data_IF_664538174855
#
_entry.id   IF_664538174855
#
_cell.length_a   1.000
_cell.length_b   1.000
_cell.length_c   1.000
_cell.angle_alpha   90.00
_cell.angle_beta   90.00
_cell.angle_gamma   90.00
#
_symmetry.space_group_name_H-M   'P 1'
#
loop_
_entity.id
_entity.type
_entity.pdbx_description
1 polymer ?
#
# COMPACT_ATOMS: atom_id res chain seq x y z
N UNK A 1 29.06 -1.89 -16.13
CA UNK A 1 28.19 -2.67 -15.25
C UNK A 1 27.96 -1.86 -13.68
N UNK A 2 28.74 -1.01 -13.26
CA UNK A 2 28.15 -0.17 -12.27
C UNK A 2 26.84 0.49 -12.90
N UNK A 3 27.16 0.90 -13.96
CA UNK A 3 26.27 1.25 -15.42
C UNK A 3 24.85 0.28 -14.56
N UNK A 4 24.76 -0.41 -15.43
CA UNK A 4 23.57 -1.11 -15.08
C UNK A 4 23.14 -1.47 -13.93
N UNK A 5 23.31 -1.28 -12.74
CA UNK A 5 22.51 -1.49 -11.63
C UNK A 5 22.43 0.18 -11.22
N UNK A 6 23.26 1.26 -11.56
CA UNK A 6 22.38 2.58 -11.33
C UNK A 6 21.21 2.78 -12.64
N UNK A 7 21.24 2.47 -13.69
CA UNK A 7 20.58 2.42 -14.65
C UNK A 7 19.31 1.68 -14.58
N UNK A 8 19.61 0.42 -13.47
CA UNK A 8 18.29 0.04 -13.14
C UNK A 8 17.58 0.82 -11.99
N UNK A 9 18.58 1.43 -11.22
CA UNK A 9 17.73 1.90 -9.98
C UNK A 9 17.38 3.78 -10.78
N UNK A 10 18.21 4.34 -11.77
CA UNK A 10 17.98 5.48 -12.23
C UNK A 10 16.25 5.44 -13.00
N UNK A 11 16.05 3.93 -13.46
CA UNK A 11 15.01 4.13 -14.25
C UNK A 11 14.13 3.57 -12.70
N UNK A 12 13.79 2.79 -11.96
CA UNK A 12 13.75 3.24 -10.49
C UNK A 12 13.01 4.60 -10.28
N UNK A 13 14.20 5.36 -10.09
CA UNK A 13 13.37 6.61 -9.60
C UNK A 13 12.99 7.32 -10.85
N UNK A 14 13.11 6.70 -12.03
CA UNK A 14 12.58 8.01 -13.36
C UNK A 14 11.05 7.42 -13.50
N UNK A 15 10.52 6.27 -13.32
CA UNK A 15 9.58 5.89 -13.38
C UNK A 15 8.59 5.61 -12.47
N UNK A 16 9.13 6.64 -11.48
CA UNK A 16 8.32 6.24 -9.40
C UNK A 16 7.03 5.06 -9.64
N UNK A 17 7.76 3.80 -9.34
CA UNK A 17 7.10 2.65 -9.20
C UNK A 17 6.76 2.82 -7.67
N UNK A 18 7.19 3.65 -6.85
CA UNK A 18 6.87 3.65 -5.60
C UNK A 18 5.85 4.14 -5.17
N UNK A 19 5.28 5.40 -5.83
CA UNK A 19 3.69 5.73 -5.99
C UNK A 19 3.24 4.76 -7.07
N UNK A 20 3.42 4.00 -8.00
CA UNK A 20 2.63 2.67 -8.09
C UNK A 20 2.56 1.26 -7.42
N UNK A 21 2.06 1.60 -5.91
CA UNK A 21 1.26 0.50 -5.54
C UNK A 21 2.41 -0.88 -4.70
N UNK A 22 2.21 -1.23 -3.33
CA UNK A 22 2.22 -2.05 -2.68
C UNK A 22 0.71 -3.08 -3.27
N UNK A 23 0.91 -4.14 -3.46
CA UNK A 23 0.56 -5.37 -3.85
C UNK A 23 0.21 -5.35 -5.63
N UNK A 24 0.75 -4.59 -6.54
CA UNK A 24 0.56 -4.85 -8.02
C UNK A 24 1.45 -5.92 -8.90
N UNK A 25 1.71 -6.70 -8.27
CA UNK A 25 2.45 -8.30 -9.14
C UNK A 25 1.83 -9.01 -9.66
N UNK A 26 2.08 -8.93 -11.40
CA UNK A 26 1.74 -10.10 -11.93
C UNK A 26 2.04 -11.44 -11.41
N UNK A 27 1.17 -12.18 -11.60
CA UNK A 27 1.78 -13.76 -11.53
C UNK A 27 2.80 -14.05 -12.38
N UNK A 28 3.76 -14.73 -11.80
CA UNK A 28 5.16 -15.09 -12.27
C UNK A 28 4.72 -15.81 -13.87
N UNK A 29 3.71 -16.47 -13.67
CA UNK A 29 3.49 -17.16 -14.79
C UNK A 29 2.66 -16.16 -15.82
N UNK A 30 1.64 -15.33 -15.67
CA UNK A 30 1.58 -14.53 -16.35
C UNK A 30 2.36 -13.66 -17.31
N UNK A 31 3.46 -12.96 -16.11
CA UNK A 31 4.67 -12.19 -16.43
C UNK A 31 5.41 -12.97 -17.69
N UNK A 32 5.50 -14.43 -17.36
CA UNK A 32 6.39 -15.20 -18.76
C UNK A 32 5.58 -15.38 -19.75
N UNK A 33 4.37 -15.81 -19.51
CA UNK A 33 3.54 -16.06 -21.06
C UNK A 33 3.62 -13.92 -21.23
N UNK A 34 3.90 -13.17 -20.56
CA UNK A 34 3.59 -12.35 -21.43
C UNK A 34 5.22 -11.65 -22.12
N UNK A 35 6.39 -12.04 -21.49
CA UNK A 35 7.62 -11.85 -22.30
C UNK A 35 7.79 -12.98 -23.48
N UNK A 36 7.03 -14.11 -23.18
CA UNK A 36 7.18 -14.79 -24.91
C UNK A 36 6.27 -14.53 -25.86
N UNK A 37 5.51 -13.72 -25.31
CA UNK A 37 4.55 -13.15 -26.27
C UNK A 37 5.05 -12.26 -27.26
N UNK A 38 5.94 -11.32 -26.61
CA UNK A 38 6.40 -10.17 -26.78
C UNK A 38 7.67 -10.67 -28.10
N UNK A 39 8.40 -11.71 -27.33
CA UNK A 39 9.78 -12.46 -27.86
C UNK A 39 8.77 -13.06 -29.40
N UNK A 40 8.12 -13.54 -29.32
CA UNK A 40 6.89 -14.05 -30.80
C UNK A 40 6.72 -13.72 -31.63
N UNK A 41 7.53 -12.13 -32.01
CA UNK A 41 6.44 -11.21 -32.88
C UNK A 41 7.67 -11.11 -34.11
N UNK A 42 7.18 -10.98 -35.29
CA UNK A 42 8.26 -10.79 -36.50
C UNK A 42 8.94 -9.58 -36.09
N UNK A 43 10.22 -9.80 -36.68
CA UNK A 43 10.65 -8.69 -36.46
C UNK A 43 11.59 -8.18 -35.14
N UNK A 44 10.83 -8.91 -33.80
CA UNK A 44 11.34 -9.01 -32.41
C UNK A 44 12.25 -9.72 -32.36
N UNK A 45 13.87 -9.45 -32.66
CA UNK A 45 15.10 -9.69 -32.32
C UNK A 45 15.31 -9.63 -30.78
N UNK A 46 16.41 -10.17 -30.70
CA UNK A 46 17.04 -9.80 -28.79
C UNK A 46 17.38 -8.38 -28.59
N UNK A 47 17.37 -7.59 -29.83
CA UNK A 47 17.46 -5.81 -29.50
C UNK A 47 15.90 -5.15 -29.59
N UNK A 48 14.98 -6.25 -29.44
CA UNK A 48 13.50 -5.64 -29.09
C UNK A 48 13.12 -5.56 -28.14
N UNK A 49 13.65 -6.20 -26.43
CA UNK A 49 13.37 -6.40 -25.42
C UNK A 49 13.40 -5.00 -25.11
N UNK A 50 14.29 -4.52 -25.51
CA UNK A 50 15.00 -2.83 -24.74
C UNK A 50 13.75 -1.75 -25.29
N UNK A 51 12.74 -1.66 -25.75
CA UNK A 51 11.73 -0.83 -26.14
C UNK A 51 10.43 -1.03 -25.29
N UNK A 52 10.45 -2.11 -24.61
CA UNK A 52 9.30 -1.75 -23.78
C UNK A 52 9.66 -1.68 -22.45
N UNK A 53 10.00 -0.18 -21.93
CA UNK A 53 10.11 -0.66 -20.24
C UNK A 53 9.15 -1.05 -19.16
N UNK A 54 8.12 -1.01 -19.67
CA UNK A 54 7.51 -1.87 -18.13
C UNK A 54 7.75 -3.33 -18.52
N UNK A 55 7.67 -3.92 -19.13
CA UNK A 55 7.97 -5.29 -19.45
C UNK A 55 9.54 -5.49 -18.82
N UNK A 56 10.50 -4.57 -19.63
CA UNK A 56 11.73 -4.30 -18.91
C UNK A 56 11.40 -4.15 -17.64
N UNK A 57 10.99 -3.47 -16.71
CA UNK A 57 10.57 -3.62 -15.65
C UNK A 57 10.10 -5.17 -14.77
N UNK A 58 9.26 -5.56 -15.52
CA UNK A 58 8.86 -6.69 -14.69
C UNK A 58 10.13 -8.06 -15.05
N UNK A 59 10.73 -7.70 -15.88
CA UNK A 59 11.97 -8.95 -16.28
C UNK A 59 13.31 -8.23 -15.21
N UNK A 60 13.57 -7.42 -15.32
CA UNK A 60 14.41 -6.76 -14.04
C UNK A 60 14.26 -7.26 -12.89
N UNK A 61 12.81 -7.13 -12.45
CA UNK A 61 12.18 -7.51 -10.93
C UNK A 61 12.41 -8.70 -10.80
N UNK A 62 11.79 -9.42 -11.70
CA UNK A 62 12.04 -11.31 -11.76
C UNK A 62 13.29 -11.73 -11.23
N UNK A 63 14.11 -10.97 -12.48
CA UNK A 63 15.90 -10.86 -12.14
C UNK A 63 16.19 -10.60 -10.89
N UNK A 64 15.92 -9.38 -10.49
CA UNK A 64 16.11 -8.80 -9.24
C UNK A 64 15.75 -9.61 -8.31
N UNK A 65 14.56 -10.73 -8.02
CA UNK A 65 14.17 -11.43 -7.16
C UNK A 65 14.75 -12.17 -6.65
N UNK A 66 15.00 -12.76 -8.04
CA UNK A 66 15.83 -14.04 -8.12
C UNK A 66 17.40 -13.40 -8.02
N UNK A 67 18.07 -12.28 -8.05
CA UNK A 67 19.48 -11.98 -7.52
C UNK A 67 19.14 -10.99 -6.09
N UNK A 68 18.67 -11.78 -4.96
CA UNK A 68 18.58 -11.48 -3.95
C UNK A 68 18.23 -12.94 -3.09
N UNK A 69 18.67 -13.62 -2.73
CA UNK A 69 18.63 -15.07 -1.85
C UNK A 69 18.82 -14.45 -0.15
N UNK A 70 17.83 -14.86 0.61
CA UNK A 70 18.14 -14.93 1.97
C UNK A 70 18.55 -16.22 2.23
N UNK A 71 20.01 -15.92 3.24
CA UNK A 71 20.74 -17.75 3.57
C UNK A 71 20.02 -17.61 4.31
N UNK A 72 19.91 -19.01 5.45
CA UNK A 72 19.49 -19.49 6.23
C UNK A 72 19.94 -18.67 7.86
N UNK A 73 20.88 -18.10 7.51
CA UNK A 73 21.04 -16.87 8.72
C UNK A 73 20.95 -15.98 8.65
N UNK A 74 19.51 -15.63 7.86
CA UNK A 74 18.49 -14.30 7.82
C UNK A 74 19.67 -13.15 7.32
N UNK A 75 20.52 -13.41 6.39
CA UNK A 75 21.28 -12.29 5.95
C UNK A 75 21.07 -12.21 4.63
N UNK A 76 20.59 -11.25 3.71
CA UNK A 76 20.22 -10.99 2.15
C UNK A 76 21.77 -11.20 1.72
N UNK A 77 21.79 -12.05 0.80
CA UNK A 77 23.24 -12.24 0.31
C UNK A 77 23.23 -11.86 -1.52
N UNK A 78 24.24 -11.14 -1.67
CA UNK A 78 24.20 -10.49 -2.86
C UNK A 78 24.27 -11.89 -4.04
N UNK A 79 23.86 -11.87 -5.23
CA UNK A 79 23.78 -12.36 -5.85
C UNK A 79 25.49 -13.11 -6.37
N UNK A 80 25.86 -13.65 -6.99
CA UNK A 80 27.17 -13.80 -7.67
C UNK A 80 27.50 -13.26 -8.41
N UNK A 81 26.66 -12.32 -9.42
CA UNK A 81 26.86 -11.52 -10.10
C UNK A 81 27.24 -9.68 -9.47
N UNK A 82 26.77 -9.79 -8.20
CA UNK A 82 27.20 -8.39 -7.24
C UNK A 82 28.60 -9.51 -6.92
N UNK A 83 28.97 -10.62 -5.98
CA UNK A 83 30.17 -11.14 -5.64
C UNK A 83 31.22 -10.86 -6.51
N UNK A 84 30.91 -11.36 -7.81
CA UNK A 84 32.41 -11.59 -9.30
C UNK A 84 32.89 -10.12 -8.66
N UNK A 85 31.96 -8.69 -9.24
CA UNK A 85 32.62 -7.37 -9.37
C UNK A 85 33.07 -6.98 -7.57
N UNK A 86 32.67 -6.86 -6.74
CA UNK A 86 33.41 -7.48 -5.34
C UNK A 86 35.01 -7.99 -5.39
N UNK A 87 34.82 -9.18 -6.06
CA UNK A 87 35.77 -10.08 -6.24
C UNK A 87 37.29 -8.99 -7.46
N UNK A 88 36.79 -8.61 -8.61
CA UNK A 88 37.67 -7.74 -9.31
C UNK A 88 38.27 -6.26 -9.06
N UNK A 89 37.29 -5.98 -8.40
CA UNK A 89 37.91 -4.56 -7.67
C UNK A 89 38.75 -4.58 -6.76
N UNK A 90 39.55 -4.48 -6.82
CA UNK A 90 41.14 -4.58 -5.79
C UNK A 90 41.45 -3.53 -4.58
N UNK A 91 40.41 -2.59 -4.59
CA UNK A 91 40.36 -1.52 -3.83
C UNK A 91 39.16 -1.39 -3.26
N UNK A 92 38.04 -2.66 -3.01
CA UNK A 92 36.49 -2.34 -2.93
C UNK A 92 36.78 -3.66 -1.24
N UNK A 93 36.35 -2.81 -0.53
CA UNK A 93 36.40 -2.99 1.03
C UNK A 93 35.56 -4.56 1.51
N UNK A 94 34.47 -4.85 0.46
CA UNK A 94 33.89 -5.96 0.33
C UNK A 94 34.09 -7.28 -0.25
N UNK A 95 35.77 -7.30 -0.89
CA UNK A 95 35.92 -8.17 -1.76
C UNK A 95 36.66 -9.57 -0.96
N UNK A 96 36.88 -9.10 0.81
CA UNK A 96 37.18 -10.06 1.51
C UNK A 96 35.82 -11.37 1.59
N UNK A 97 34.93 -11.59 1.32
CA UNK A 97 34.05 -11.95 1.59
C UNK A 97 33.14 -13.03 0.67
N UNK A 98 34.16 -13.64 -0.10
CA UNK A 98 33.88 -14.18 -1.52
C UNK A 98 34.99 -15.32 -1.50
N UNK A 99 34.30 -16.35 -2.18
CA UNK A 99 34.75 -17.50 -2.59
C UNK A 99 35.37 -18.00 -4.09
N UNK A 100 36.31 -18.49 -4.66
CA UNK A 100 37.25 -17.95 -5.64
C UNK A 100 36.87 -19.09 -6.86
N UNK A 101 35.90 -19.73 -6.30
CA UNK A 101 35.17 -20.93 -7.18
C UNK A 101 33.94 -20.68 -8.15
N UNK A 102 33.68 -19.33 -7.92
CA UNK A 102 32.55 -18.75 -8.62
C UNK A 102 33.08 -18.05 -9.49
N UNK A 103 34.45 -17.75 -9.83
CA UNK A 103 34.46 -16.35 -10.67
C UNK A 103 34.73 -17.19 -12.23
N UNK A 104 35.17 -18.20 -12.56
CA UNK A 104 34.93 -18.96 -14.00
C UNK A 104 33.88 -18.99 -14.20
N UNK A 105 33.54 -19.65 -13.78
CA UNK A 105 31.68 -20.19 -14.53
C UNK A 105 30.90 -18.89 -15.09
N UNK A 106 31.10 -17.76 -14.42
CA UNK A 106 30.52 -16.56 -14.79
C UNK A 106 31.24 -15.78 -16.00
N UNK A 107 32.21 -15.76 -15.84
CA UNK A 107 32.77 -15.26 -17.15
C UNK A 107 32.18 -15.50 -18.46
N UNK A 108 32.10 -16.79 -18.46
CA UNK A 108 31.73 -18.02 -19.75
C UNK A 108 30.19 -17.28 -19.77
N UNK A 109 29.24 -17.29 -18.92
CA UNK A 109 28.07 -16.90 -19.39
C UNK A 109 27.62 -15.22 -19.67
N UNK A 110 28.67 -14.39 -19.15
CA UNK A 110 28.67 -12.62 -19.75
C UNK A 110 29.17 -13.02 -20.88
N UNK A 111 30.04 -13.70 -21.52
CA UNK A 111 30.79 -13.33 -22.79
C UNK A 111 29.12 -14.16 -23.60
N UNK A 112 28.48 -15.24 -22.93
CA UNK A 112 27.29 -15.50 -23.91
C UNK A 112 26.08 -14.81 -24.38
N UNK A 113 25.77 -14.20 -23.58
CA UNK A 113 25.17 -12.61 -23.29
C UNK A 113 25.64 -11.46 -23.92
N UNK A 114 26.69 -11.52 -24.63
CA UNK A 114 27.28 -10.49 -25.45
C UNK A 114 26.80 -8.83 -24.27
N UNK A 115 26.70 -8.87 -23.17
CA UNK A 115 26.68 -8.08 -22.64
C UNK A 115 27.98 -6.72 -22.16
N UNK A 116 28.52 -6.96 -22.90
CA UNK A 116 29.96 -6.79 -22.69
C UNK A 116 30.13 -5.41 -23.70
N UNK A 117 28.97 -5.18 -24.60
CA UNK A 117 28.85 -4.34 -26.22
C UNK A 117 28.06 -3.38 -26.03
N UNK A 118 27.55 -3.03 -25.38
CA UNK A 118 26.62 -1.79 -25.13
C UNK A 118 27.27 -0.70 -23.82
N UNK A 119 26.83 0.58 -24.86
CA UNK A 119 27.31 1.68 -24.16
C UNK A 119 26.71 2.33 -23.37
N UNK A 120 27.56 3.01 -22.00
CA UNK A 120 25.87 3.83 -21.44
C UNK A 120 25.11 5.02 -21.86
N UNK A 121 25.74 5.42 -23.36
CA UNK A 121 25.21 6.58 -24.47
C UNK A 121 24.53 6.10 -25.04
N UNK A 122 24.69 5.05 -26.06
CA UNK A 122 23.30 4.24 -26.54
C UNK A 122 22.05 4.23 -25.87
N UNK A 123 22.63 3.73 -24.39
CA UNK A 123 21.03 3.26 -23.85
C UNK A 123 20.53 5.04 -23.68
N UNK A 124 20.78 6.39 -23.34
CA UNK A 124 20.55 7.54 -22.90
C UNK A 124 19.84 7.82 -24.70
N UNK A 125 20.45 7.38 -25.87
CA UNK A 125 19.96 8.29 -26.79
C UNK A 125 18.55 6.82 -27.41
N UNK A 126 18.44 5.56 -26.74
CA UNK A 126 17.97 4.93 -27.08
C UNK A 126 16.40 5.69 -26.09
N UNK A 127 16.49 6.01 -24.94
CA UNK A 127 15.57 6.33 -23.93
C UNK A 127 15.18 7.73 -24.65
N UNK A 128 16.12 8.56 -24.77
CA UNK A 128 15.33 9.44 -26.09
C UNK A 128 14.77 9.80 -27.24
N UNK A 129 14.69 8.75 -27.58
CA UNK A 129 14.56 8.17 -28.66
C UNK A 129 12.95 7.99 -28.46
N UNK A 130 13.01 7.15 -27.75
CA UNK A 130 11.20 6.20 -27.11
C UNK A 130 10.53 7.93 -26.66
N UNK A 131 11.37 8.42 -26.11
CA UNK A 131 10.44 9.78 -25.75
C UNK A 131 10.29 10.65 -27.13
N UNK A 132 11.03 10.91 -27.89
CA UNK A 132 11.07 11.31 -29.35
C UNK A 132 9.78 10.62 -29.80
N UNK A 133 9.81 9.72 -29.69
CA UNK A 133 8.91 9.02 -30.53
C UNK A 133 7.69 8.51 -30.11
N UNK A 134 6.92 9.48 -28.73
CA UNK A 134 5.83 9.29 -28.80
C UNK A 134 5.33 10.88 -29.36
N UNK A 135 4.76 10.05 -30.63
CA UNK A 135 3.96 10.63 -31.35
C UNK A 135 2.53 10.59 -31.24
N UNK A 136 1.80 11.24 -30.51
CA UNK A 136 0.55 11.30 -30.26
C UNK A 136 -0.26 9.82 -31.06
N UNK A 137 -0.23 8.73 -30.33
CA UNK A 137 -0.96 7.93 -31.19
C UNK A 137 -1.83 7.94 -32.01
N UNK A 138 -2.54 7.73 -32.95
CA UNK A 138 -3.61 8.25 -33.88
C UNK A 138 -4.61 7.19 -33.07
N UNK A 139 -5.93 7.49 -32.38
CA UNK A 139 -6.94 7.21 -31.53
C UNK A 139 -7.63 6.21 -32.53
N UNK A 140 -7.46 5.54 -33.08
CA UNK A 140 -8.04 5.15 -33.96
C UNK A 140 -8.60 3.89 -33.85
N UNK A 141 -7.58 2.72 -33.16
CA UNK A 141 -7.62 1.12 -33.35
C UNK A 141 -7.46 0.60 -31.18
N UNK A 142 -8.25 0.21 -31.18
CA UNK A 142 -8.14 -0.74 -29.66
C UNK A 142 -7.44 -1.91 -29.95
N UNK A 143 -6.77 -1.68 -28.39
CA UNK A 143 -5.90 -2.63 -28.05
C UNK A 143 -6.72 -3.97 -27.93
N UNK A 144 -8.33 -4.15 -27.75
CA UNK A 144 -8.55 -5.34 -27.45
C UNK A 144 -9.98 -5.51 -28.34
N UNK A 145 -10.55 -6.62 -28.44
CA UNK A 145 -11.88 -6.93 -29.60
C UNK A 145 -12.70 -7.91 -28.51
N UNK A 146 -13.60 -7.19 -28.49
CA UNK A 146 -14.33 -8.37 -27.63
C UNK A 146 -14.62 -9.73 -28.48
N UNK A 147 -14.29 -11.37 -27.89
CA UNK A 147 -14.23 -12.48 -28.33
C UNK A 147 -15.55 -12.83 -27.97
N UNK A 148 -16.68 -12.32 -26.75
CA UNK A 148 -17.82 -12.87 -25.97
C UNK A 148 -18.07 -11.77 -24.61
N UNK A 149 -19.27 -12.22 -24.18
CA UNK A 149 -19.49 -12.14 -23.04
C UNK A 149 -20.82 -12.46 -22.96
N UNK A 150 -20.58 -13.51 -22.11
CA UNK A 150 -21.18 -14.18 -21.07
C UNK A 150 -21.30 -13.46 -19.59
N UNK A 151 -22.77 -14.15 -19.25
CA UNK A 151 -23.54 -13.52 -17.35
C UNK A 151 -21.84 -13.59 -16.63
N UNK A 152 -21.11 -14.53 -16.55
CA UNK A 152 -20.26 -15.31 -15.65
C UNK A 152 -18.22 -14.47 -16.04
N UNK A 153 -18.58 -14.28 -17.72
CA UNK A 153 -16.98 -14.29 -17.86
C UNK A 153 -17.56 -13.40 -19.26
N UNK A 154 -15.96 -12.40 -19.42
CA UNK A 154 -15.74 -12.01 -20.55
C UNK A 154 -14.70 -11.88 -21.21
N UNK A 155 -14.85 -11.82 -22.23
CA UNK A 155 -13.63 -12.23 -23.38
C UNK A 155 -12.89 -11.34 -23.94
N UNK A 156 -11.62 -11.32 -23.75
CA UNK A 156 -11.19 -10.10 -24.90
C UNK A 156 -9.89 -10.86 -25.82
N UNK A 157 -10.03 -10.64 -26.91
CA UNK A 157 -8.45 -10.95 -27.84
C UNK A 157 -7.93 -9.53 -27.89
N UNK A 158 -6.96 -9.65 -27.04
CA UNK A 158 -5.88 -9.22 -26.64
C UNK A 158 -4.76 -8.55 -28.69
N UNK A 159 -4.66 -7.43 -28.96
CA UNK A 159 -4.13 -7.07 -30.12
C UNK A 159 -2.85 -6.80 -29.85
N UNK A 160 -1.43 -7.85 -30.49
CA UNK A 160 -0.17 -6.88 -30.68
C UNK A 160 -0.20 -5.72 -31.19
N UNK A 161 0.52 -5.03 -29.91
CA UNK A 161 1.54 -4.22 -30.59
C UNK A 161 1.35 -2.41 -30.04
N UNK A 162 0.53 -2.16 -29.51
CA UNK A 162 -0.01 -1.13 -29.01
C UNK A 162 -0.05 -0.34 -27.60
N UNK A 163 -0.05 -0.93 -27.02
CA UNK A 163 0.65 -0.12 -24.99
C UNK A 163 1.07 -0.76 -24.33
N UNK A 164 2.11 -1.40 -23.65
CA UNK A 164 2.79 -2.60 -22.79
C UNK A 164 1.73 -1.94 -21.29
N UNK A 165 1.81 -0.94 -21.18
CA UNK A 165 1.35 -0.04 -19.70
C UNK A 165 -0.38 -0.54 -19.75
N UNK A 166 -1.00 0.29 -20.92
CA UNK A 166 -2.50 -0.53 -20.67
C UNK A 166 -2.55 -2.54 -20.87
N UNK A 167 -1.81 -2.82 -21.61
CA UNK A 167 -1.66 -4.35 -21.46
C UNK A 167 -1.28 -4.91 -19.95
N UNK A 168 -0.46 -4.10 -19.60
CA UNK A 168 -0.45 -4.65 -18.26
C UNK A 168 -1.60 -4.23 -17.25
N UNK A 169 -2.08 -3.34 -17.20
CA UNK A 169 -3.16 -3.57 -16.11
C UNK A 169 -4.00 -4.03 -16.69
N UNK A 170 -4.51 -4.16 -18.17
CA UNK A 170 -5.39 -5.12 -18.43
C UNK A 170 -5.26 -7.04 -17.63
N UNK A 171 -3.95 -7.09 -18.05
CA UNK A 171 -3.56 -8.51 -17.34
C UNK A 171 -4.15 -8.82 -15.73
N UNK A 172 -3.99 -7.32 -14.95
CA UNK A 172 -4.44 -7.38 -13.61
C UNK A 172 -6.03 -7.29 -13.52
N UNK A 173 -6.86 -7.66 -14.25
CA UNK A 173 -8.17 -7.60 -14.71
C UNK A 173 -8.61 -9.25 -14.47
N UNK A 174 -7.82 -10.35 -15.28
CA UNK A 174 -8.37 -11.17 -16.04
C UNK A 174 -6.66 -11.99 -15.96
N UNK A 175 -7.52 -13.48 -16.21
CA UNK A 175 -6.57 -14.40 -16.47
C UNK A 175 -6.11 -14.50 -18.10
N UNK A 176 -4.92 -14.58 -18.45
CA UNK A 176 -4.86 -14.78 -19.53
C UNK A 176 -4.27 -15.79 -20.41
N UNK A 177 -4.59 -16.36 -21.34
CA UNK A 177 -4.81 -17.58 -22.09
C UNK A 177 -4.46 -17.34 -23.61
N UNK A 178 -2.82 -17.83 -24.18
CA UNK A 178 -2.68 -17.72 -24.81
C UNK A 178 -3.95 -18.73 -26.17
N UNK A 179 -3.63 -18.00 -27.60
CA UNK A 179 -2.78 -17.09 -28.00
C UNK A 179 -2.51 -15.42 -27.48
N UNK A 180 -3.91 -14.98 -27.33
CA UNK A 180 -4.59 -13.81 -27.02
C UNK A 180 -6.05 -13.15 -26.30
N UNK A 181 -6.19 -14.37 -25.77
CA UNK A 181 -7.75 -14.10 -24.88
C UNK A 181 -7.08 -13.63 -23.37
N UNK A 182 -7.94 -13.12 -23.47
CA UNK A 182 -8.22 -12.40 -21.82
C UNK A 182 -9.58 -12.59 -20.90
N UNK A 183 -9.31 -13.44 -19.99
CA UNK A 183 -10.82 -13.59 -19.63
C UNK A 183 -11.11 -12.59 -18.32
N UNK A 184 -12.22 -11.90 -18.55
CA UNK A 184 -12.53 -11.60 -17.35
C UNK A 184 -13.85 -12.20 -16.56
N UNK A 185 -13.69 -12.13 -15.17
CA UNK A 185 -14.99 -12.83 -14.56
C UNK A 185 -14.77 -12.26 -13.17
N UNK A 186 -15.95 -11.97 -12.02
CA UNK A 186 -16.04 -11.73 -10.80
C UNK A 186 -15.33 -12.23 -10.38
N UNK A 187 -14.22 -14.05 -10.42
CA UNK A 187 -13.09 -14.04 -9.69
C UNK A 187 -12.21 -13.66 -9.96
N UNK A 188 -11.55 -13.22 -11.13
CA UNK A 188 -10.37 -12.94 -11.46
C UNK A 188 -10.67 -10.83 -10.77
N UNK A 189 -11.87 -10.24 -10.84
CA UNK A 189 -11.43 -9.36 -10.37
C UNK A 189 -11.76 -9.35 -8.48
N UNK A 190 -11.91 -10.20 -8.61
CA UNK A 190 -12.00 -10.78 -6.69
C UNK A 190 -10.66 -10.69 -6.34
N UNK A 191 -9.52 -10.63 -7.45
CA UNK A 191 -7.62 -10.84 -6.81
C UNK A 191 -7.48 -9.80 -6.37
N UNK A 192 -6.50 -9.79 -5.84
CA UNK A 192 -6.38 -8.82 -4.59
C UNK A 192 -5.25 -7.68 -5.33
N UNK A 193 -5.17 -7.70 -6.79
CA UNK A 193 -4.76 -6.94 -7.90
C UNK A 193 -5.46 -6.38 -9.01
N UNK A 194 -6.87 -6.49 -8.81
CA UNK A 194 -8.21 -6.22 -9.41
C UNK A 194 -8.40 -5.10 -8.13
N UNK A 195 -8.81 -5.65 -7.38
CA UNK A 195 -9.84 -4.97 -5.81
C UNK A 195 -9.15 -3.64 -5.81
N UNK A 196 -7.81 -2.90 -5.95
CA UNK A 196 -7.85 -1.65 -6.13
C UNK A 196 -8.16 -1.20 -6.72
N UNK A 197 -8.30 -1.26 -8.00
CA UNK A 197 -8.46 -0.21 -9.39
C UNK A 197 -10.51 0.01 -9.30
N UNK A 198 -11.51 -0.28 -8.26
CA UNK A 198 -12.66 0.17 -7.76
C UNK A 198 -13.36 0.38 -9.46
N UNK A 199 -14.88 0.47 -9.91
CA UNK A 199 -15.70 0.36 -10.61
C UNK A 199 -15.06 1.59 -12.10
N UNK A 200 -15.01 2.77 -11.54
CA UNK A 200 -14.69 3.32 -12.70
C UNK A 200 -13.21 3.20 -13.44
N UNK A 201 -12.08 2.43 -12.69
CA UNK A 201 -10.98 2.48 -13.53
C UNK A 201 -11.45 1.45 -14.15
N UNK A 202 -11.88 0.01 -13.49
CA UNK A 202 -11.90 -0.74 -14.28
C UNK A 202 -12.77 -0.99 -15.56
N UNK A 203 -13.95 0.19 -15.95
CA UNK A 203 -14.66 0.53 -16.77
C UNK A 203 -13.83 0.94 -17.70
N UNK A 204 -13.13 2.54 -17.23
CA UNK A 204 -12.11 3.16 -18.10
C UNK A 204 -10.80 2.48 -18.57
N UNK A 205 -10.55 1.06 -17.78
CA UNK A 205 -9.29 0.05 -18.73
C UNK A 205 -10.11 -0.46 -19.83
N UNK A 206 -10.97 -1.43 -19.37
CA UNK A 206 -11.76 -1.94 -20.25
C UNK A 206 -12.95 -1.09 -21.43
N UNK A 207 -13.18 -0.05 -21.90
CA UNK A 207 -13.57 1.03 -22.76
C UNK A 207 -12.19 1.34 -23.29
N UNK A 208 -10.63 2.32 -22.48
CA UNK A 208 -9.94 2.42 -23.12
C UNK A 208 -9.07 1.25 -24.18
N UNK A 209 -9.00 -0.35 -23.96
CA UNK A 209 -8.37 -1.04 -24.58
C UNK A 209 -9.50 -1.33 -25.85
N UNK A 210 -11.02 -1.52 -25.24
CA UNK A 210 -11.46 -1.92 -26.36
C UNK A 210 -11.80 -0.22 -27.34
N UNK A 211 -11.50 0.75 -27.17
CA UNK A 211 -12.07 1.34 -28.08
C UNK A 211 -13.01 2.28 -27.89
N UNK A 212 -14.38 1.66 -27.37
CA UNK A 212 -15.60 2.15 -27.25
C UNK A 212 -16.47 2.22 -25.69
N UNK A 213 -17.34 2.64 -25.53
CA UNK A 213 -18.18 2.19 -23.88
C UNK A 213 -19.10 1.49 -23.87
N UNK A 214 -18.76 0.84 -22.59
CA UNK A 214 -19.64 -0.45 -22.07
C UNK A 214 -21.17 0.05 -22.43
N UNK A 215 -21.66 -0.97 -22.47
CA UNK A 215 -22.95 -0.72 -23.02
C UNK A 215 -23.95 -0.81 -21.57
N UNK A 216 -25.34 -0.60 -21.51
CA UNK A 216 -25.88 -0.51 -19.72
C UNK A 216 -25.72 -1.63 -19.18
N UNK A 217 -25.86 -2.49 -19.83
CA UNK A 217 -26.10 -3.69 -19.77
C UNK A 217 -24.67 -4.62 -19.02
N UNK A 218 -23.57 -4.45 -19.65
CA UNK A 218 -22.19 -4.66 -19.20
C UNK A 218 -21.56 -3.93 -18.37
N UNK A 219 -22.55 -2.69 -18.15
CA UNK A 219 -22.10 -1.55 -16.53
C UNK A 219 -22.28 -2.17 -15.33
N UNK A 220 -24.19 -2.60 -15.65
CA UNK A 220 -24.52 -3.00 -15.05
C UNK A 220 -23.68 -4.68 -13.98
N UNK A 221 -23.65 -5.21 -15.05
CA UNK A 221 -22.95 -6.68 -14.86
C UNK A 221 -21.51 -6.37 -14.36
N UNK A 222 -21.08 -5.75 -14.52
CA UNK A 222 -19.51 -4.71 -13.64
C UNK A 222 -19.77 -4.47 -12.24
N UNK A 223 -20.40 -4.14 -12.18
CA UNK A 223 -21.00 -3.03 -11.08
C UNK A 223 -21.10 -4.48 -9.77
N UNK A 224 -22.24 -5.63 -10.34
CA UNK A 224 -23.09 -6.79 -9.67
C UNK A 224 -21.31 -7.15 -9.46
N UNK A 225 -20.41 -7.85 -10.35
CA UNK A 225 -19.57 -8.43 -10.32
C UNK A 225 -18.01 -8.11 -8.81
N UNK A 226 -18.18 -6.26 -9.15
CA UNK A 226 -17.09 -6.23 -8.18
C UNK A 226 -18.18 -5.96 -6.64
N UNK A 227 -19.45 -5.76 -6.59
CA UNK A 227 -20.05 -6.44 -5.30
C UNK A 227 -20.22 -7.12 -5.43
N UNK A 228 -20.11 -8.29 -5.58
CA UNK A 228 -20.04 -10.02 -5.34
C UNK A 228 -18.58 -10.09 -4.90
N UNK A 229 -17.66 -9.72 -5.66
CA UNK A 229 -16.38 -9.40 -5.21
C UNK A 229 -16.23 -9.24 -3.61
N UNK A 230 -16.47 -8.17 -3.16
CA UNK A 230 -16.79 -7.76 -1.59
C UNK A 230 -18.01 -8.22 -0.93
N UNK A 231 -18.89 -8.86 -1.12
CA UNK A 231 -19.65 -9.41 -0.08
C UNK A 231 -19.04 -10.69 0.66
N UNK A 232 -17.98 -11.45 0.43
CA UNK A 232 -17.61 -12.25 1.20
C UNK A 232 -16.20 -12.33 1.38
N UNK A 233 -15.43 -11.27 2.69
CA UNK A 233 -14.45 -11.43 3.29
C UNK A 233 -13.73 -12.11 4.44
N UNK A 234 -12.95 -12.67 4.13
CA UNK A 234 -12.61 -13.42 5.00
C UNK A 234 -11.07 -12.63 5.76
N UNK A 235 -11.00 -12.24 7.06
CA UNK A 235 -10.09 -11.41 7.92
C UNK A 235 -10.05 -12.08 8.48
N UNK A 236 -8.39 -11.94 8.33
CA UNK A 236 -7.24 -11.82 9.73
C UNK A 236 -7.45 -13.61 10.11
N UNK A 237 -6.13 -13.79 11.53
CA UNK A 237 -6.92 -14.47 12.06
C UNK A 237 -7.80 -14.19 13.77
N UNK A 238 -8.36 -15.07 13.66
CA UNK A 238 -9.44 -14.56 15.04
C UNK A 238 -8.35 -14.51 16.48
N UNK A 239 -8.05 -14.11 17.15
CA UNK A 239 -7.75 -13.47 18.86
C UNK A 239 -8.69 -13.11 19.42
N UNK A 240 -9.30 -15.00 20.41
CA UNK A 240 -9.84 -14.91 21.76
C UNK A 240 -9.34 -14.70 23.01
N UNK A 241 -9.83 -13.61 23.67
CA UNK A 241 -9.29 -14.34 25.26
C UNK A 241 -10.56 -14.63 25.80
N UNK A 242 -10.42 -14.81 26.87
CA UNK A 242 -11.04 -15.58 28.18
C UNK A 242 -11.87 -14.62 28.81
N UNK A 243 -11.60 -13.58 29.07
CA UNK A 243 -11.89 -12.16 30.02
C UNK A 243 -11.78 -10.91 28.48
N UNK A 244 -12.22 -10.36 28.75
CA UNK A 244 -12.50 -8.25 28.22
C UNK A 244 -11.17 -8.09 28.68
N UNK A 245 -10.60 -7.83 29.84
CA UNK A 245 -9.87 -7.18 30.32
C UNK A 245 -8.07 -7.60 29.98
N UNK A 246 -8.11 -9.01 29.63
CA UNK A 246 -6.55 -9.45 29.09
C UNK A 246 -6.89 -8.68 27.16
N UNK A 247 -7.88 -8.82 26.60
CA UNK A 247 -7.65 -8.08 25.30
C UNK A 247 -7.42 -6.68 25.36
N UNK A 248 -8.06 -5.68 26.98
CA UNK A 248 -7.58 -4.31 26.64
C UNK A 248 -6.62 -3.91 27.00
N UNK A 249 -6.22 -5.35 27.99
CA UNK A 249 -4.67 -5.40 27.79
C UNK A 249 -3.23 -5.03 26.40
N UNK A 250 -3.94 -5.84 25.68
CA UNK A 250 -2.73 -5.84 24.59
C UNK A 250 -3.02 -5.18 23.69
N UNK A 251 -4.49 -4.47 23.78
CA UNK A 251 -4.69 -2.90 22.76
C UNK A 251 -3.47 -1.95 23.46
N UNK A 252 -3.37 -2.24 24.96
CA UNK A 252 -2.76 -0.83 25.71
C UNK A 252 -1.01 -1.47 25.71
N UNK A 253 -0.57 -2.24 25.00
CA UNK A 253 0.45 -2.69 24.45
C UNK A 253 1.41 -2.41 23.45
N UNK A 254 1.92 -1.09 23.54
CA UNK A 254 2.08 -0.35 21.85
C UNK A 254 3.05 -1.15 21.04
N UNK A 255 4.05 -2.36 21.51
CA UNK A 255 4.40 -3.30 20.34
C UNK A 255 3.45 -4.22 19.85
N UNK A 256 2.42 -4.54 20.55
CA UNK A 256 1.36 -5.65 19.51
C UNK A 256 0.20 -4.74 18.93
N UNK A 257 -0.21 -3.23 19.44
CA UNK A 257 -1.54 -2.78 18.46
C UNK A 257 -1.36 -2.72 17.23
N UNK A 258 -0.32 -2.74 16.75
CA UNK A 258 -0.48 -3.05 15.22
C UNK A 258 -0.45 -3.85 14.32
N UNK A 259 -0.63 -4.68 15.05
CA UNK A 259 -1.11 -6.18 14.99
C UNK A 259 -2.27 -6.28 14.95
N UNK A 260 -3.26 -5.76 16.10
CA UNK A 260 -4.51 -5.66 16.67
C UNK A 260 -5.21 -5.41 15.34
N UNK A 261 -5.53 -5.48 14.45
CA UNK A 261 -6.26 -4.66 12.94
C UNK A 261 -7.75 -4.05 13.31
N UNK A 262 -8.45 -5.10 14.06
CA UNK A 262 -10.01 -4.57 14.61
C UNK A 262 -10.55 -5.58 15.82
N UNK A 263 -11.32 -4.65 16.69
CA UNK A 263 -12.16 -5.46 17.80
C UNK A 263 -13.35 -5.58 17.54
N UNK A 264 -13.68 -7.03 17.24
CA UNK A 264 -14.75 -7.27 16.87
C UNK A 264 -15.52 -7.61 17.97
N UNK A 265 -15.34 -7.53 19.12
CA UNK A 265 -16.23 -8.07 20.44
C UNK A 265 -15.05 -7.62 21.43
N UNK A 266 -15.94 -7.64 23.03
CA UNK A 266 -15.10 -7.77 24.46
C UNK A 266 -14.05 -8.88 24.57
N UNK A 267 -14.00 -10.04 23.90
CA UNK A 267 -13.19 -10.98 23.94
C UNK A 267 -12.43 -11.64 22.71
N UNK A 268 -12.97 -10.64 21.87
CA UNK A 268 -12.26 -10.85 20.21
C UNK A 268 -12.17 -9.76 19.46
N UNK A 269 -10.35 -10.03 18.88
CA UNK A 269 -9.83 -9.61 17.70
C UNK A 269 -9.94 -9.92 16.89
N UNK A 270 -9.83 -9.62 15.36
CA UNK A 270 -8.86 -9.56 14.30
C UNK A 270 -7.30 -9.34 14.63
N UNK A 271 -6.40 -10.28 14.78
CA UNK A 271 -4.82 -10.11 14.97
C UNK A 271 -4.30 -10.32 13.40
N UNK A 272 -3.16 -9.98 12.87
CA UNK A 272 -2.18 -9.83 12.31
C UNK A 272 -1.58 -11.42 12.21
N UNK A 273 -1.32 -12.38 11.66
CA UNK A 273 -0.50 -13.30 11.74
C UNK A 273 1.26 -12.66 11.55
N UNK A 274 1.36 -11.56 11.40
CA UNK A 274 2.53 -11.35 11.35
C UNK A 274 3.21 -10.95 12.61
N UNK A 275 2.34 -10.59 13.47
CA UNK A 275 2.86 -10.01 15.12
C UNK A 275 2.68 -11.38 15.68
N UNK A 276 2.42 -12.68 15.46
CA UNK A 276 1.98 -13.76 16.23
C UNK A 276 3.57 -13.59 17.15
N UNK A 277 4.51 -13.74 16.75
CA UNK A 277 6.06 -14.21 17.38
C UNK A 277 6.06 -12.89 18.52
N UNK A 278 5.46 -11.89 18.42
CA UNK A 278 5.49 -10.61 19.01
C UNK A 278 4.25 -10.97 20.38
N UNK A 279 3.45 -11.56 19.85
CA UNK A 279 1.98 -11.83 20.79
C UNK A 279 2.64 -13.16 21.73
N UNK A 280 3.32 -14.08 21.29
CA UNK A 280 3.85 -15.54 21.77
C UNK A 280 4.77 -14.91 22.97
N UNK A 281 5.53 -14.01 22.49
CA UNK A 281 6.62 -13.43 23.71
C UNK A 281 5.91 -12.44 24.79
N UNK A 282 5.18 -12.24 24.57
CA UNK A 282 4.08 -10.95 25.76
C UNK A 282 3.33 -11.98 26.15
N UNK A 283 2.99 -13.03 25.94
CA UNK A 283 1.80 -13.74 26.28
C UNK A 283 2.82 -14.68 27.57
N UNK A 284 3.98 -15.11 27.25
CA UNK A 284 4.75 -16.21 27.70
C UNK A 284 5.16 -15.48 28.90
N UNK A 285 5.70 -13.99 28.92
CA UNK A 285 5.99 -13.32 30.00
C UNK A 285 4.62 -12.75 30.95
N UNK A 286 3.87 -13.20 30.50
CA UNK A 286 2.36 -12.71 31.03
C UNK A 286 1.96 -14.14 31.86
N UNK A 287 2.77 -15.31 31.82
CA UNK A 287 2.71 -16.92 32.11
C UNK A 287 1.22 -17.45 31.28
N UNK A 288 0.85 -16.69 30.33
CA UNK A 288 0.18 -17.39 29.31
C UNK A 288 0.63 -17.86 27.93
N UNK A 289 0.80 -19.40 28.08
CA UNK A 289 1.19 -20.33 26.94
C UNK A 289 0.37 -19.66 25.90
N UNK A 290 0.46 -19.53 24.84
CA UNK A 290 -0.66 -19.73 23.46
C UNK A 290 -0.36 -20.47 22.33
N UNK A 291 -0.99 -21.79 22.91
CA UNK A 291 -1.07 -22.66 21.79
C UNK A 291 -1.48 -22.70 20.35
N UNK A 292 -0.79 -21.45 19.73
CA UNK A 292 -0.83 -21.56 18.29
C UNK A 292 -0.01 -22.72 17.79
N UNK A 293 -0.84 -23.83 17.16
CA UNK A 293 -0.02 -24.54 16.39
C UNK A 293 0.67 -24.43 15.46
N UNK A 294 1.42 -25.29 15.00
CA UNK A 294 2.75 -25.51 14.75
C UNK A 294 2.92 -24.58 13.56
N UNK A 295 3.38 -23.37 13.43
CA UNK A 295 3.28 -21.89 12.22
C UNK A 295 3.97 -22.80 11.16
N UNK A 296 3.31 -23.21 9.99
CA UNK A 296 4.23 -23.30 8.86
C UNK A 296 4.73 -22.50 8.49
N UNK A 297 6.08 -22.87 8.33
CA UNK A 297 7.12 -22.02 8.26
C UNK A 297 7.60 -21.25 7.38
N UNK A 298 6.79 -19.93 7.31
CA UNK A 298 6.29 -19.17 6.10
C UNK A 298 7.11 -17.76 7.24
N UNK A 299 8.50 -18.01 7.37
CA UNK A 299 9.30 -16.93 7.89
C UNK A 299 9.59 -15.67 7.14
N UNK A 300 8.43 -14.92 7.53
CA UNK A 300 8.93 -13.11 6.76
C UNK A 300 8.87 -12.36 8.60
N UNK A 301 9.78 -12.01 8.84
CA UNK A 301 9.96 -11.19 9.93
C UNK A 301 9.82 -9.40 9.37
N UNK A 302 9.08 -8.49 10.11
CA UNK A 302 9.28 -7.12 9.74
C UNK A 302 10.05 -6.56 10.06
N UNK A 303 11.00 -5.81 9.16
CA UNK A 303 11.97 -5.23 10.42
C UNK A 303 12.13 -3.66 11.12
N UNK A 304 12.91 -3.94 11.49
CA UNK A 304 13.23 -2.87 12.34
C UNK A 304 13.53 -1.82 11.76
N UNK A 305 12.90 -0.09 12.44
CA UNK A 305 13.41 0.91 11.96
C UNK A 305 15.09 1.28 12.06
N UNK A 306 16.01 1.85 11.40
CA UNK A 306 16.61 2.32 11.11
C UNK A 306 17.13 3.87 11.17
N UNK A 307 17.55 4.72 11.12
CA UNK A 307 17.17 6.06 10.84
C UNK A 307 17.70 6.53 9.47
N UNK A 308 17.11 7.20 9.05
CA UNK A 308 17.38 7.52 7.28
C UNK A 308 17.95 9.21 7.48
N UNK A 309 19.07 8.98 7.20
CA UNK A 309 19.81 10.14 6.65
C UNK A 309 19.40 10.70 5.40
N UNK A 310 18.49 11.28 5.42
CA UNK A 310 18.46 11.80 4.15
C UNK A 310 18.69 12.73 3.04
N UNK A 311 19.21 12.80 1.86
CA UNK A 311 19.30 13.87 0.93
C UNK A 311 18.73 15.26 0.88
N UNK A 312 19.53 16.65 1.01
CA UNK A 312 18.87 17.44 1.07
C UNK A 312 17.38 17.64 0.59
N UNK A 313 16.49 18.14 0.74
CA UNK A 313 14.82 18.37 -0.01
C UNK A 313 15.69 19.28 -1.18
N UNK A 314 14.13 18.84 -1.96
CA UNK A 314 14.45 19.55 -3.31
C UNK A 314 13.17 20.72 -2.90
N UNK A 315 13.73 21.57 -3.95
CA UNK A 315 13.15 23.12 -3.66
C UNK A 315 11.18 23.11 -3.24
N UNK A 316 10.66 22.35 -4.29
CA UNK A 316 9.33 21.83 -4.65
C UNK A 316 8.67 21.68 -3.31
N UNK A 317 9.23 20.28 -2.38
CA UNK A 317 9.45 19.61 -1.40
C UNK A 317 9.32 20.73 0.10
N UNK A 318 10.27 21.50 0.17
CA UNK A 318 10.38 22.21 1.03
C UNK A 318 9.78 23.60 0.93
N UNK A 319 9.18 23.61 -0.35
CA UNK A 319 7.97 24.59 -0.90
C UNK A 319 6.80 24.07 0.27
N UNK A 320 6.37 22.89 -0.41
CA UNK A 320 4.97 22.22 0.29
C UNK A 320 5.70 22.43 2.21
N UNK A 321 6.36 21.86 2.23
CA UNK A 321 6.32 21.46 3.82
C UNK A 321 5.89 22.67 4.58
N UNK A 322 6.52 23.88 3.86
CA UNK A 322 6.94 25.02 4.71
C UNK A 322 4.73 25.48 4.63
N UNK A 323 4.80 25.71 4.08
CA UNK A 323 3.24 25.54 2.91
C UNK A 323 2.19 24.98 4.06
N UNK A 324 2.58 23.50 4.18
CA UNK A 324 1.97 22.89 5.17
C UNK A 324 1.90 23.15 6.51
N UNK A 325 3.20 23.48 7.45
CA UNK A 325 3.94 23.74 8.50
C UNK A 325 2.74 25.04 8.35
N UNK A 326 3.06 25.87 7.99
CA UNK A 326 2.38 27.59 7.73
C UNK A 326 0.54 27.36 8.06
N UNK A 327 0.15 26.47 7.60
CA UNK A 327 -1.40 25.51 7.69
C UNK A 327 -1.88 25.33 8.43
N UNK A 328 -0.80 24.77 9.40
CA UNK A 328 -0.59 23.67 10.42
C UNK A 328 -0.83 24.81 11.96
N UNK A 329 0.13 25.94 11.50
CA UNK A 329 -0.12 26.90 12.94
C UNK A 329 -1.61 27.39 13.38
N UNK A 330 -2.55 27.28 12.26
CA UNK A 330 -3.64 27.86 12.98
C UNK A 330 -4.40 26.42 13.18
N UNK A 331 -4.44 25.63 13.79
CA UNK A 331 -4.80 24.29 14.32
C UNK A 331 -4.04 23.79 15.33
N UNK A 332 -2.57 24.09 15.60
CA UNK A 332 -2.04 23.59 16.24
C UNK A 332 -1.00 24.85 16.93
N UNK A 333 -0.76 25.02 17.85
CA UNK A 333 0.63 26.14 18.41
C UNK A 333 1.63 25.29 18.26
N UNK A 334 2.96 26.17 17.11
CA UNK A 334 4.21 25.36 17.18
C UNK A 334 4.99 26.03 17.70
N UNK A 335 6.26 25.47 18.35
CA UNK A 335 7.20 26.29 18.83
C UNK A 335 7.96 26.61 17.49
N UNK A 336 8.56 27.54 17.01
CA UNK A 336 9.29 28.46 16.65
C UNK A 336 8.80 29.89 15.51
N UNK A 337 9.89 30.59 14.97
CA UNK A 337 9.23 31.43 14.13
C UNK A 337 8.56 30.88 12.56
N UNK A 338 7.22 31.84 12.20
CA UNK A 338 6.37 32.09 11.30
C UNK A 338 7.49 31.39 10.14
N UNK A 339 6.59 30.05 9.25
CA UNK A 339 7.54 29.96 8.20
C UNK A 339 7.05 30.98 6.89
N UNK A 340 6.81 31.75 7.10
CA UNK A 340 6.30 32.83 6.21
C UNK A 340 7.52 33.51 5.49
N UNK A 341 8.24 33.90 6.63
CA UNK A 341 9.72 34.30 6.07
C UNK A 341 10.94 33.47 4.77
N UNK A 342 10.87 32.24 5.09
CA UNK A 342 11.35 31.02 4.62
C UNK A 342 10.14 30.68 3.12
N UNK A 343 8.91 31.16 2.92
CA UNK A 343 8.46 31.34 2.00
C UNK A 343 8.51 32.17 1.38
N UNK A 344 8.28 33.59 1.25
CA UNK A 344 8.88 34.40 1.00
C UNK A 344 9.79 34.16 0.25
N UNK A 345 11.38 33.82 0.58
CA UNK A 345 12.47 33.42 0.16
C UNK A 345 12.70 32.36 -0.83
N UNK A 346 11.84 31.51 -0.96
CA UNK A 346 11.59 30.47 -1.76
C UNK A 346 10.81 30.96 -3.12
N UNK A 347 9.32 31.42 -2.71
CA UNK A 347 8.92 32.06 -3.84
C UNK A 347 9.76 32.86 -4.90
N UNK A 348 11.18 33.00 -5.01
CA UNK A 348 11.75 33.73 -6.04
C UNK A 348 12.41 32.89 -6.46
N UNK A 349 12.46 31.63 -6.23
CA UNK A 349 13.28 30.30 -6.60
C UNK A 349 12.24 29.13 -7.45
N UNK A 350 10.93 29.25 -6.96
CA UNK A 350 10.17 28.10 -7.21
C UNK A 350 9.26 29.05 -8.70
N UNK A 351 9.13 28.35 -9.78
CA UNK A 351 8.06 28.87 -10.87
C UNK A 351 6.87 29.32 -10.51
N UNK A 352 5.89 30.63 -11.19
CA UNK A 352 4.73 30.69 -10.52
C UNK A 352 3.42 30.10 -10.62
N UNK A 353 3.37 28.93 -11.36
CA UNK A 353 2.71 27.97 -11.67
C UNK A 353 2.63 27.13 -10.69
N UNK A 354 4.02 26.69 -10.80
CA UNK A 354 4.43 25.41 -9.89
C UNK A 354 3.88 25.35 -8.28
N UNK A 355 4.35 27.30 -7.83
CA UNK A 355 3.89 27.16 -7.11
C UNK A 355 2.67 27.47 -6.44
N UNK A 356 1.31 27.82 -7.44
CA UNK A 356 0.03 27.58 -7.47
C UNK A 356 0.04 26.32 -7.43
N UNK A 357 0.42 25.08 -8.17
CA UNK A 357 -0.13 23.77 -7.79
C UNK A 357 0.63 23.02 -6.40
N UNK A 358 1.52 23.86 -6.49
CA UNK A 358 2.05 22.91 -4.39
C UNK A 358 1.06 23.60 -3.47
N UNK A 359 0.38 24.82 -3.86
CA UNK A 359 -0.38 25.67 -3.11
C UNK A 359 -1.74 24.96 -2.89
N UNK A 360 -2.37 24.48 -4.34
CA UNK A 360 -3.27 23.82 -4.34
C UNK A 360 -3.19 22.41 -3.80
N UNK A 361 -2.05 22.15 -3.69
CA UNK A 361 -2.02 20.45 -2.80
C UNK A 361 -1.82 20.90 -1.49
N UNK A 362 -1.00 21.82 -1.02
CA UNK A 362 -1.12 22.19 0.59
C UNK A 362 -2.41 22.29 1.56
N UNK A 363 -3.17 23.13 0.39
CA UNK A 363 -4.82 23.04 0.96
C UNK A 363 -5.49 22.23 0.77
N UNK A 364 -5.41 21.19 -0.20
CA UNK A 364 -5.68 19.78 -0.13
C UNK A 364 -5.28 18.44 0.91
N UNK A 365 -4.10 18.72 1.13
CA UNK A 365 -3.63 17.99 2.31
C UNK A 365 -4.45 18.64 4.18
N UNK A 366 -3.86 20.27 3.74
CA UNK A 366 -4.76 20.52 5.03
C UNK A 366 -5.77 20.03 5.52
N UNK A 367 -6.80 20.05 4.28
CA UNK A 367 -8.27 20.22 4.38
C UNK A 367 -8.60 19.08 4.69
N UNK A 368 -7.61 17.62 4.20
CA UNK A 368 -7.59 16.39 4.46
C UNK A 368 -7.22 16.62 5.50
N UNK A 369 -6.42 16.53 6.96
CA UNK A 369 -5.78 16.79 8.00
C UNK A 369 -6.92 17.25 8.69
N UNK A 370 -7.94 18.35 8.38
CA UNK A 370 -8.87 19.08 9.45
C UNK A 370 -9.85 17.50 9.57
N UNK A 371 -10.00 17.00 8.12
CA UNK A 371 -11.03 16.10 8.06
C UNK A 371 -10.93 14.90 9.17
N UNK A 372 -9.41 14.66 9.04
CA UNK A 372 -8.68 13.56 9.99
C UNK A 372 -8.74 13.73 11.57
N UNK A 373 -8.26 15.38 11.83
CA UNK A 373 -8.01 15.78 12.95
C UNK A 373 -10.02 16.22 13.53
N UNK A 374 -10.56 16.83 13.14
CA UNK A 374 -11.98 16.36 13.50
C UNK A 374 -12.59 15.04 13.52
N UNK A 375 -11.85 14.32 13.33
CA UNK A 375 -12.09 12.91 13.55
C UNK A 375 -10.98 12.29 14.88
N UNK A 376 -10.10 12.94 15.01
CA UNK A 376 -9.33 12.54 16.26
C UNK A 376 -9.13 14.09 17.35
N UNK A 377 -9.66 13.67 18.33
CA UNK A 377 -10.26 14.41 19.62
C UNK A 377 -9.25 15.03 20.39
N UNK A 378 -7.90 14.76 20.07
CA UNK A 378 -6.61 15.00 21.03
C UNK A 378 -6.54 16.31 20.98
N UNK A 379 -7.41 17.35 20.47
CA UNK A 379 -7.10 19.03 20.24
C UNK A 379 -7.98 19.44 21.16
N UNK A 380 -8.90 19.37 22.05
CA UNK A 380 -9.74 19.69 22.56
C UNK A 380 -9.41 19.49 24.17
N UNK A 381 -9.48 20.63 24.94
CA UNK A 381 -9.26 20.50 26.29
C UNK A 381 -10.22 19.92 26.84
N UNK A 382 -10.35 18.95 28.17
CA UNK A 382 -11.16 18.24 29.01
C UNK A 382 -12.31 19.39 29.40
N UNK A 383 -13.01 19.04 29.07
CA UNK A 383 -14.65 20.46 29.36
C UNK A 383 -14.45 19.84 31.47
N UNK A 384 -14.08 19.09 31.60
CA UNK A 384 -14.08 18.46 33.05
C UNK A 384 -13.95 16.94 33.23
N UNK A 385 -13.26 16.23 34.03
CA UNK A 385 -13.14 14.65 34.51
C UNK A 385 -14.46 14.27 33.94
N UNK A 386 -14.75 13.25 33.67
CA UNK A 386 -16.16 12.73 33.56
C UNK A 386 -16.45 12.18 35.14
N UNK A 387 -17.72 12.44 35.54
CA UNK A 387 -18.38 11.29 36.59
C UNK A 387 -17.85 10.07 37.09
N UNK A 388 -17.11 9.67 38.34
CA UNK A 388 -16.89 8.69 38.87
C UNK A 388 -17.76 7.38 39.00
N UNK A 389 -19.10 7.63 39.33
CA UNK A 389 -20.10 7.03 39.09
C UNK A 389 -20.79 6.46 37.18
N UNK A 390 -20.42 7.29 36.52
CA UNK A 390 -20.57 6.92 35.09
C UNK A 390 -19.14 6.43 34.67
N UNK A 391 -17.97 6.48 34.85
CA UNK A 391 -16.42 5.65 34.60
C UNK A 391 -17.18 4.26 35.60
N UNK A 392 -17.35 4.08 36.32
CA UNK A 392 -17.90 2.66 37.45
C UNK A 392 -19.06 2.20 36.39
N UNK A 393 -20.32 2.89 36.30
CA UNK A 393 -21.22 2.40 34.76
C UNK A 393 -20.70 1.43 33.70
N UNK A 394 -19.60 2.27 32.76
CA UNK A 394 -19.51 2.21 31.93
C UNK A 394 -18.21 0.74 32.11
N UNK A 395 -17.68 0.77 33.31
CA UNK A 395 -16.77 -0.37 33.56
C UNK A 395 -17.65 -2.00 33.62
N UNK A 396 -18.65 -1.30 34.45
CA UNK A 396 -19.80 -2.35 34.99
C UNK A 396 -20.26 -2.87 33.21
N UNK A 397 -20.50 -2.32 32.36
CA UNK A 397 -21.34 -2.96 30.73
C UNK A 397 -20.56 -3.53 30.31
N UNK A 398 -19.25 -3.05 30.21
CA UNK A 398 -17.90 -3.59 29.79
C UNK A 398 -17.52 -4.99 30.22
N UNK A 399 -17.78 -5.22 31.38
CA UNK A 399 -17.43 -6.19 32.50
C UNK A 399 -18.65 -7.66 31.87
N UNK A 400 -19.86 -6.86 32.25
CA UNK A 400 -21.25 -7.91 31.86
C UNK A 400 -21.79 -7.71 30.12
N UNK A 401 -20.51 -7.76 29.23
CA UNK A 401 -21.10 -7.39 27.98
C UNK A 401 -22.27 -6.72 28.00
N UNK A 402 -23.09 -5.93 28.26
CA UNK A 402 -24.54 -5.27 28.24
C UNK A 402 -24.19 -3.82 27.92
N UNK A 403 -25.33 -3.83 26.59
CA UNK A 403 -25.58 -2.77 25.88
C UNK A 403 -25.87 -1.21 26.71
N UNK A 404 -25.58 -0.38 26.08
CA UNK A 404 -25.93 1.03 26.91
C UNK A 404 -26.20 2.09 25.50
N UNK A 405 -27.18 3.22 26.12
CA UNK A 405 -27.67 4.21 25.11
C UNK A 405 -27.06 5.19 26.26
N UNK A 406 -25.75 6.07 24.91
CA UNK A 406 -25.33 7.44 25.27
C UNK A 406 -26.22 8.46 24.80
N UNK A 407 -25.78 9.81 25.51
CA UNK A 407 -26.33 11.04 25.30
C UNK A 407 -24.79 11.24 24.80
N UNK A 408 -24.15 11.58 23.59
CA UNK A 408 -22.72 11.93 23.32
C UNK A 408 -22.84 13.46 22.58
N UNK A 409 -22.06 14.30 23.38
CA UNK A 409 -22.15 15.34 22.65
C UNK A 409 -20.53 15.40 21.32
N UNK A 410 -20.90 15.26 20.27
CA UNK A 410 -19.66 15.45 19.26
C UNK A 410 -18.67 16.86 19.18
N UNK A 411 -17.54 16.49 18.88
CA UNK A 411 -17.02 17.97 18.71
C UNK A 411 -17.37 19.13 18.02
N UNK A 412 -18.00 20.18 17.75
CA UNK A 412 -17.98 21.19 17.36
C UNK A 412 -20.03 21.20 16.73
N UNK A 413 -20.58 19.79 17.43
CA UNK A 413 -22.04 19.71 17.49
C UNK A 413 -22.73 20.76 18.17
N UNK A 414 -24.08 21.36 17.94
CA UNK A 414 -24.77 22.50 18.20
C UNK A 414 -25.46 21.18 19.56
N UNK A 415 -25.83 20.23 19.23
CA UNK A 415 -26.77 19.06 19.67
C UNK A 415 -25.89 17.64 20.16
N UNK A 416 -26.56 16.82 21.28
CA UNK A 416 -25.80 15.87 21.65
C UNK A 416 -26.80 14.80 20.74
N UNK A 417 -25.72 13.44 20.56
CA UNK A 417 -26.48 12.09 19.58
C UNK A 417 -26.26 11.39 20.43
N UNK A 418 -27.43 10.57 20.41
CA UNK A 418 -28.27 9.19 21.22
C UNK A 418 -27.34 8.49 20.65
N UNK A 419 -26.78 7.30 21.05
CA UNK A 419 -26.21 6.32 20.41
C UNK A 419 -26.48 4.93 21.31
N UNK A 420 -26.78 3.97 21.02
CA UNK A 420 -27.45 2.59 21.53
C UNK A 420 -25.64 1.75 21.01
N UNK A 421 -24.87 1.68 22.52
CA UNK A 421 -23.30 0.78 21.89
C UNK A 421 -23.29 0.02 22.80
N UNK A 422 -22.47 -1.65 22.16
CA UNK A 422 -22.22 -2.21 22.94
C UNK A 422 -20.46 -2.16 23.03
N UNK A 423 -20.56 -1.67 24.81
CA UNK A 423 -19.00 -1.54 25.20
C UNK A 423 -17.97 -2.18 24.61
N UNK A 424 -16.82 -1.79 24.49
CA UNK A 424 -15.70 -2.78 24.00
C UNK A 424 -14.19 -3.25 25.28
N UNK A 425 -14.31 -1.36 25.59
CA UNK A 425 -13.03 -1.00 26.47
C UNK A 425 -13.27 0.27 26.87
N UNK A 426 -12.67 0.60 28.29
CA UNK A 426 -12.08 2.00 28.71
C UNK A 426 -10.21 1.70 28.00
N UNK A 427 -9.92 2.91 27.96
CA UNK A 427 -8.79 3.72 28.19
C UNK A 427 -8.86 4.45 28.32
N UNK A 428 -7.29 5.19 28.79
CA UNK A 428 -6.54 6.71 29.39
C UNK A 428 -5.65 6.59 28.40
N UNK A 429 -5.85 8.01 28.11
CA UNK A 429 -4.79 8.48 27.48
C UNK A 429 -5.02 10.04 27.57
N UNK A 430 -3.46 10.55 28.05
CA UNK A 430 -3.65 11.86 28.48
C UNK A 430 -4.58 12.81 29.01
N UNK A 431 -4.70 12.01 30.48
CA UNK A 431 -5.35 12.19 31.46
C UNK A 431 -7.02 12.14 31.03
N UNK A 432 -7.14 11.60 29.79
CA UNK A 432 -8.72 11.34 28.89
C UNK A 432 -9.47 10.17 29.16
N UNK A 433 -10.35 10.02 29.51
CA UNK A 433 -10.89 8.69 29.56
C UNK A 433 -11.75 8.45 28.64
N UNK A 434 -11.18 7.74 27.43
CA UNK A 434 -11.99 6.96 26.02
C UNK A 434 -13.18 5.57 26.66
N UNK A 435 -14.21 5.77 25.87
CA UNK A 435 -14.78 4.16 25.51
C UNK A 435 -14.80 3.51 24.11
N UNK A 436 -13.85 2.73 23.73
CA UNK A 436 -14.39 2.22 22.63
C UNK A 436 -15.80 0.82 22.51
N UNK A 437 -16.37 1.55 21.65
CA UNK A 437 -17.28 0.29 21.48
C UNK A 437 -18.07 0.37 20.13
N UNK A 438 -18.77 -0.78 19.96
CA UNK A 438 -19.87 -0.91 18.78
C UNK A 438 -21.18 -0.41 18.56
N UNK A 439 -21.01 0.88 17.94
CA UNK A 439 -22.27 1.75 17.76
C UNK A 439 -23.14 1.34 16.06
N UNK A 440 -24.31 0.76 17.09
CA UNK A 440 -25.46 0.12 16.22
C UNK A 440 -25.85 0.91 15.07
N UNK A 441 -26.55 2.42 15.51
CA UNK A 441 -26.65 3.51 14.50
C UNK A 441 -25.45 4.06 13.80
N UNK A 442 -24.14 3.44 13.85
CA UNK A 442 -23.05 3.48 12.93
C UNK A 442 -22.96 2.60 11.66
N UNK A 443 -23.04 1.18 12.64
CA UNK A 443 -22.43 0.08 12.38
C UNK A 443 -20.88 -0.02 12.34
N UNK A 444 -20.69 0.15 13.23
CA UNK A 444 -19.32 0.92 13.42
C UNK A 444 -18.71 0.62 14.56
N UNK A 445 -17.33 0.31 15.04
CA UNK A 445 -16.59 0.58 16.54
C UNK A 445 -16.15 1.62 16.07
N UNK A 446 -16.46 2.98 16.84
CA UNK A 446 -16.22 3.92 17.61
C UNK A 446 -15.77 4.06 18.79
N UNK A 447 -14.81 5.61 18.99
CA UNK A 447 -14.40 6.17 20.07
C UNK A 447 -14.99 7.06 20.73
N UNK A 448 -15.50 6.79 22.00
CA UNK A 448 -16.85 8.14 22.64
C UNK A 448 -15.57 8.57 23.81
N UNK A 449 -15.20 9.70 23.63
CA UNK A 449 -14.68 10.59 24.70
C UNK A 449 -15.82 10.81 26.02
N UNK A 450 -15.17 10.37 27.59
CA UNK A 450 -16.14 10.24 28.36
C UNK A 450 -16.47 11.46 29.32
N UNK A 451 -15.69 12.60 28.95
CA UNK A 451 -15.89 13.90 29.06
C UNK A 451 -16.96 14.43 28.53
N UNK A 452 -17.80 14.39 27.52
CA UNK A 452 -18.64 14.40 26.61
C UNK A 452 -20.37 13.57 26.58
N UNK A 453 -19.57 12.66 27.50
CA UNK A 453 -20.46 12.19 27.33
C UNK A 453 -22.31 12.54 28.83
N UNK A 454 -23.17 13.08 28.10
CA UNK A 454 -24.19 13.59 29.29
C UNK A 454 -24.88 12.68 30.42
N UNK A 455 -25.35 11.63 29.46
CA UNK A 455 -26.14 10.76 30.07
C UNK A 455 -25.32 9.21 29.95
N UNK A 456 -25.47 8.03 30.32
CA UNK A 456 -25.65 7.03 30.16
C UNK A 456 -26.93 6.24 31.01
N UNK A 457 -28.04 5.64 30.11
CA UNK A 457 -29.00 4.73 30.59
C UNK A 457 -29.02 3.12 30.01
N UNK A 458 -28.84 2.45 31.08
CA UNK A 458 -28.42 1.11 30.86
C UNK A 458 -30.26 0.49 30.12
N UNK A 459 -29.89 -0.38 29.43
CA UNK A 459 -31.21 -1.15 28.32
C UNK A 459 -31.47 -2.45 29.82
N UNK A 460 -32.51 -2.37 30.54
CA UNK A 460 -32.86 -2.75 31.58
C UNK A 460 -33.17 -4.49 30.80
#
# INVERSE_FOLDING_TARGET
MATTLTLCLAYFAYCNPIAHRRGRLLRAEDARRLAARIGSRPGSGPGSLPLDPHLAFHLVWLVAADFLRLAPSGGLRPSPVVAWRLATTPDDPYASFLDESYRDQWAAAATCLRLDSVSPAAWLQMARHAQERRVPESPSSALARWNGADEDEWRFRLRPGRSSALLFELLALGCFEPPDLLRVSPLTLAAPHARYLGYDRVRWLLETATGGTLDTQNQVRLRDWLCRAEAYRLRGSLLLTAQPHQLAELYAARRLRPYLVEQIGPRCALFDRAGLPALRRRLAALGYPLDAGPLGDKTAHPPAASPVVAAPPDVAELWLGLRVLAGLQRYIPLPGSSPIASLDRLAATVGTDEAAGLDALADRLLSDLHTVIQGRDAFFPARRPPPADLVAQLRAAVAEERTVALDYWPAGAAESKRHVVEPLRLEERDQLIYLTAYSYRAEATLTFRLDRVQAVESDQ
#
